data_IF_159173977335
#
_entry.id   IF_159173977335
#
_cell.length_a   1.000
_cell.length_b   1.000
_cell.length_c   1.000
_cell.angle_alpha   90.00
_cell.angle_beta   90.00
_cell.angle_gamma   90.00
#
_symmetry.space_group_name_H-M   'P 1'
#
loop_
_entity.id
_entity.type
_entity.pdbx_description
1 polymer ?
#
# COMPACT_ATOMS: atom_id res chain seq x y z
N UNK A 1 -28.29 -0.23 -9.15
CA UNK A 1 -28.07 -1.28 -8.37
C UNK A 1 -28.55 -0.64 -7.12
N UNK A 2 -29.56 -1.99 -6.46
CA UNK A 2 -29.74 -1.52 -5.27
C UNK A 2 -29.18 -1.77 -3.78
N UNK A 3 -28.55 -0.79 -3.39
CA UNK A 3 -28.05 0.07 -2.51
C UNK A 3 -28.79 -0.89 -0.76
N UNK A 4 -28.29 -2.19 -0.30
CA UNK A 4 -29.01 -2.81 0.60
C UNK A 4 -28.55 -2.53 1.92
N UNK A 5 -29.59 -2.33 2.47
CA UNK A 5 -29.92 -1.83 3.70
C UNK A 5 -28.57 -2.35 4.30
N UNK A 6 -27.98 -1.86 5.70
CA UNK A 6 -27.57 -2.41 6.81
C UNK A 6 -27.61 -3.31 7.75
N UNK A 7 -27.52 -4.66 7.23
CA UNK A 7 -28.73 -5.47 8.19
C UNK A 7 -27.96 -5.24 9.72
N UNK A 8 -28.54 -4.62 10.60
CA UNK A 8 -28.16 -4.84 11.81
C UNK A 8 -27.78 -5.77 12.72
N UNK A 9 -26.18 -6.03 12.73
CA UNK A 9 -25.94 -7.27 13.14
C UNK A 9 -25.12 -6.08 14.41
N UNK A 10 -26.00 -6.76 15.55
CA UNK A 10 -25.31 -6.21 17.09
C UNK A 10 -23.92 -7.33 17.24
N UNK A 11 -23.14 -6.56 16.80
CA UNK A 11 -21.95 -6.92 17.57
C UNK A 11 -21.86 -6.29 18.94
N UNK A 12 -22.01 -7.11 20.08
CA UNK A 12 -21.91 -7.21 21.55
C UNK A 12 -20.27 -6.81 21.13
N UNK A 13 -20.13 -5.45 21.36
CA UNK A 13 -18.52 -4.79 21.77
C UNK A 13 -18.80 -5.55 23.35
N UNK A 14 -17.38 -6.67 23.34
CA UNK A 14 -16.92 -7.45 24.41
C UNK A 14 -16.02 -6.30 25.23
N UNK A 15 -16.58 -5.21 24.72
CA UNK A 15 -15.53 -3.91 26.03
C UNK A 15 -15.23 -4.62 27.23
N UNK A 16 -14.99 -5.62 27.77
CA UNK A 16 -14.42 -5.95 28.96
C UNK A 16 -12.63 -5.86 29.03
N UNK A 17 -12.14 -5.01 29.73
CA UNK A 17 -11.08 -4.91 29.84
C UNK A 17 -10.11 -5.76 30.71
N UNK A 18 -10.55 -7.15 30.81
CA UNK A 18 -9.71 -8.26 31.28
C UNK A 18 -9.09 -8.81 30.17
N UNK A 19 -7.73 -9.38 30.27
CA UNK A 19 -7.32 -10.25 28.94
C UNK A 19 -8.01 -11.38 28.43
N UNK A 20 -7.36 -11.56 27.50
CA UNK A 20 -7.89 -12.96 26.60
C UNK A 20 -7.72 -14.23 27.40
N UNK A 21 -6.45 -14.08 28.25
CA UNK A 21 -5.95 -15.06 28.75
C UNK A 21 -6.63 -15.33 30.03
N UNK A 22 -7.25 -14.31 30.80
CA UNK A 22 -8.08 -13.95 31.91
C UNK A 22 -9.40 -14.38 31.69
N UNK A 23 -9.91 -14.23 30.86
CA UNK A 23 -11.14 -14.77 30.10
C UNK A 23 -11.22 -16.70 29.70
N UNK A 24 -10.18 -16.85 29.20
CA UNK A 24 -10.42 -18.15 29.19
C UNK A 24 -10.06 -18.87 30.53
N UNK A 25 -9.16 -18.47 31.08
CA UNK A 25 -8.63 -18.93 32.40
C UNK A 25 -10.13 -19.44 33.22
N UNK A 26 -10.94 -18.16 33.24
CA UNK A 26 -12.37 -17.68 34.09
C UNK A 26 -13.52 -19.09 33.17
N UNK A 27 -13.35 -19.11 32.21
CA UNK A 27 -14.55 -20.27 31.46
C UNK A 27 -13.84 -21.86 31.81
N UNK A 28 -13.19 -21.77 31.74
CA UNK A 28 -12.31 -23.06 31.94
C UNK A 28 -12.57 -23.29 33.35
N UNK A 29 -12.28 -22.37 34.31
CA UNK A 29 -12.32 -22.70 36.05
C UNK A 29 -13.83 -22.99 36.43
N UNK A 30 -14.48 -22.47 35.23
CA UNK A 30 -16.17 -22.80 35.94
C UNK A 30 -16.32 -24.00 35.19
N UNK A 31 -16.04 -24.56 33.77
CA UNK A 31 -15.70 -25.84 33.44
C UNK A 31 -15.20 -26.74 34.52
N UNK A 32 -14.43 -26.69 34.89
CA UNK A 32 -13.57 -27.74 35.82
C UNK A 32 -14.31 -27.55 36.71
N UNK A 33 -14.79 -26.90 37.90
CA UNK A 33 -15.70 -26.99 38.64
C UNK A 33 -16.95 -27.77 38.06
N UNK A 34 -17.65 -27.33 37.36
CA UNK A 34 -18.81 -27.97 36.60
C UNK A 34 -18.48 -29.95 36.73
N UNK A 35 -17.50 -29.79 36.19
CA UNK A 35 -17.06 -31.42 36.01
C UNK A 35 -16.82 -32.04 37.35
N UNK A 36 -15.89 -31.64 38.18
CA UNK A 36 -15.46 -32.18 39.65
C UNK A 36 -17.36 -32.37 40.08
N UNK A 37 -17.96 -31.21 40.42
CA UNK A 37 -19.05 -31.38 41.05
C UNK A 37 -20.22 -32.68 40.33
N UNK A 38 -19.93 -32.64 38.74
CA UNK A 38 -20.34 -33.60 38.45
C UNK A 38 -19.83 -35.15 38.63
N UNK A 39 -19.06 -35.23 38.65
CA UNK A 39 -17.80 -36.57 39.05
C UNK A 39 -18.12 -37.23 40.76
N UNK A 40 -18.60 -36.09 41.58
CA UNK A 40 -18.54 -36.41 42.91
C UNK A 40 -19.91 -36.64 42.85
N UNK A 41 -21.22 -36.16 42.36
CA UNK A 41 -22.30 -36.38 42.27
C UNK A 41 -22.61 -37.93 41.78
N UNK A 42 -21.84 -38.10 40.76
CA UNK A 42 -22.42 -39.30 39.58
C UNK A 42 -21.50 -40.68 40.23
N UNK A 43 -20.13 -40.40 41.42
CA UNK A 43 -19.22 -41.70 41.53
C UNK A 43 -19.69 -42.17 42.81
N UNK A 44 -20.51 -41.07 43.55
CA UNK A 44 -21.58 -41.63 45.12
C UNK A 44 -22.49 -42.53 44.80
N UNK A 45 -23.28 -42.55 43.99
CA UNK A 45 -24.08 -43.67 43.53
C UNK A 45 -23.92 -44.62 42.63
N UNK A 46 -22.97 -44.68 41.73
CA UNK A 46 -22.19 -45.76 41.10
C UNK A 46 -21.87 -46.69 41.71
N UNK A 47 -21.41 -45.99 43.02
CA UNK A 47 -20.16 -46.89 43.76
C UNK A 47 -20.75 -47.01 45.24
N UNK A 48 -21.50 -47.28 45.22
CA UNK A 48 -22.47 -47.29 46.75
C UNK A 48 -21.60 -48.78 47.53
N UNK A 49 -21.73 -49.98 46.63
CA UNK A 49 -21.26 -50.95 47.18
C UNK A 49 -19.60 -50.79 48.04
N UNK A 50 -18.87 -50.44 47.13
CA UNK A 50 -17.36 -49.43 48.05
C UNK A 50 -17.68 -48.95 48.83
N UNK A 51 -18.54 -48.01 48.94
CA UNK A 51 -18.91 -46.71 49.82
C UNK A 51 -18.72 -47.01 51.19
N UNK A 52 -20.22 -48.34 51.21
CA UNK A 52 -20.40 -49.15 52.36
C UNK A 52 -19.29 -49.88 52.97
N UNK A 53 -18.39 -50.29 52.18
CA UNK A 53 -17.39 -51.11 53.08
C UNK A 53 -16.05 -49.87 54.02
N UNK A 54 -15.66 -48.91 52.92
CA UNK A 54 -15.16 -48.08 53.68
C UNK A 54 -15.33 -46.74 53.42
N UNK A 55 -16.50 -45.33 54.47
CA UNK A 55 -17.50 -44.62 53.40
C UNK A 55 -15.86 -43.31 54.06
N UNK A 56 -15.28 -43.17 54.74
CA UNK A 56 -14.19 -42.82 55.03
C UNK A 56 -13.22 -42.65 54.22
N UNK A 57 -12.36 -43.29 53.82
CA UNK A 57 -11.64 -43.66 52.48
C UNK A 57 -11.74 -43.57 51.22
N UNK A 58 -13.27 -43.60 50.95
CA UNK A 58 -13.89 -43.78 49.85
C UNK A 58 -14.24 -42.24 49.31
N UNK A 59 -14.82 -41.48 50.12
CA UNK A 59 -15.23 -40.01 50.07
C UNK A 59 -13.77 -39.14 50.14
N UNK A 60 -12.19 -39.07 50.87
CA UNK A 60 -11.04 -39.32 50.67
C UNK A 60 -10.17 -39.41 49.33
N UNK A 61 -10.85 -40.23 48.94
CA UNK A 61 -10.45 -41.01 47.44
C UNK A 61 -10.52 -40.42 46.59
N UNK A 62 -12.23 -40.09 46.63
CA UNK A 62 -13.12 -39.16 45.29
C UNK A 62 -12.63 -37.77 45.37
N UNK A 63 -12.13 -37.13 46.72
CA UNK A 63 -12.11 -35.47 46.60
C UNK A 63 -10.87 -35.41 46.61
N UNK A 64 -9.40 -36.20 46.62
CA UNK A 64 -8.44 -36.55 46.08
C UNK A 64 -8.40 -36.47 44.67
N UNK A 65 -8.91 -37.49 44.07
CA UNK A 65 -8.88 -37.44 42.45
C UNK A 65 -9.57 -35.76 41.78
N UNK A 66 -10.84 -35.52 42.03
CA UNK A 66 -11.22 -34.17 41.95
C UNK A 66 -10.05 -33.45 41.89
N UNK A 67 -9.57 -33.11 43.25
CA UNK A 67 -8.36 -32.27 43.27
C UNK A 67 -7.32 -32.31 42.35
N UNK A 68 -6.89 -33.37 42.34
CA UNK A 68 -5.64 -33.57 41.44
C UNK A 68 -6.11 -33.54 39.82
N UNK A 69 -7.23 -33.70 39.37
CA UNK A 69 -7.73 -33.14 37.74
C UNK A 69 -7.64 -31.84 38.04
N UNK A 70 -8.73 -31.36 38.83
CA UNK A 70 -8.50 -29.70 39.01
C UNK A 70 -7.20 -28.86 38.76
N UNK A 71 -6.41 -29.27 39.60
CA UNK A 71 -4.59 -28.88 39.65
C UNK A 71 -4.26 -28.94 38.58
N UNK A 72 -4.29 -30.54 37.62
CA UNK A 72 -3.53 -30.58 36.36
C UNK A 72 -4.34 -30.30 35.21
N UNK A 73 -5.48 -30.23 35.44
CA UNK A 73 -6.22 -29.13 34.59
C UNK A 73 -5.09 -28.18 34.56
N UNK A 74 -5.69 -26.99 35.53
CA UNK A 74 -4.97 -25.61 35.39
C UNK A 74 -3.52 -25.44 35.30
N UNK A 75 -2.63 -26.38 35.54
CA UNK A 75 -1.43 -26.64 35.20
C UNK A 75 -1.25 -26.71 33.70
N UNK A 76 -2.24 -27.28 33.33
CA UNK A 76 -1.99 -27.81 31.75
C UNK A 76 -2.56 -26.45 30.48
N UNK A 77 -3.77 -25.55 31.30
CA UNK A 77 -4.67 -24.58 30.96
C UNK A 77 -3.51 -23.30 30.94
N UNK A 78 -2.23 -23.47 31.78
CA UNK A 78 -1.15 -22.02 32.16
C UNK A 78 -0.52 -22.43 31.07
N UNK A 79 0.58 -23.39 30.45
CA UNK A 79 0.84 -24.10 29.93
C UNK A 79 0.51 -23.86 28.18
N UNK A 80 -0.56 -24.36 28.04
CA UNK A 80 -1.12 -23.67 26.95
C UNK A 80 -0.96 -22.54 26.17
N UNK A 81 -2.11 -21.71 27.37
CA UNK A 81 -1.73 -19.88 27.39
C UNK A 81 -0.56 -19.58 26.78
N UNK A 82 0.80 -20.20 27.74
CA UNK A 82 1.58 -19.06 27.24
C UNK A 82 2.13 -20.01 25.81
N UNK A 83 2.21 -21.29 25.84
CA UNK A 83 2.40 -21.80 24.55
C UNK A 83 2.09 -21.26 23.47
N UNK A 84 0.55 -20.64 23.18
CA UNK A 84 -0.39 -19.98 22.20
C UNK A 84 0.25 -18.45 22.26
N UNK A 85 0.70 -17.99 22.74
CA UNK A 85 0.75 -16.36 23.16
C UNK A 85 -0.80 -15.82 23.06
N UNK A 86 -1.78 -16.13 23.88
CA UNK A 86 -3.01 -16.16 23.72
C UNK A 86 -3.23 -14.48 23.57
N UNK A 87 -2.48 -13.49 24.60
CA UNK A 87 -2.52 -12.37 25.11
C UNK A 87 -1.78 -11.71 23.48
N UNK A 88 -0.89 -12.08 22.96
CA UNK A 88 -0.52 -11.38 22.17
C UNK A 88 -1.09 -11.27 20.76
N UNK A 89 -1.91 -12.31 20.25
CA UNK A 89 -2.80 -12.72 19.39
C UNK A 89 -3.98 -12.34 19.71
N UNK A 90 -4.30 -12.05 20.98
CA UNK A 90 -5.91 -11.17 21.10
C UNK A 90 -5.28 -9.90 21.03
N UNK A 91 -4.22 -8.80 21.52
CA UNK A 91 -3.92 -7.66 21.15
C UNK A 91 -4.15 -7.41 19.55
N UNK A 92 -3.79 -8.20 18.57
CA UNK A 92 -3.36 -8.41 17.00
C UNK A 92 -4.96 -8.13 16.65
N UNK A 93 -6.02 -9.04 17.42
CA UNK A 93 -7.33 -9.17 16.61
C UNK A 93 -8.16 -7.63 17.43
N UNK A 94 -7.76 -7.14 18.44
CA UNK A 94 -8.70 -6.32 18.88
C UNK A 94 -8.08 -4.91 18.05
N UNK A 95 -6.51 -4.77 17.80
CA UNK A 95 -5.91 -4.22 16.53
C UNK A 95 -6.63 -3.80 15.80
N UNK A 96 -6.93 -5.32 14.82
CA UNK A 96 -6.90 -5.20 13.69
C UNK A 96 -9.03 -4.69 13.56
N UNK A 97 -9.49 -5.53 14.27
CA UNK A 97 -10.87 -5.08 14.65
C UNK A 97 -11.27 -3.36 14.74
N UNK A 98 -10.07 -2.70 15.29
CA UNK A 98 -10.82 -1.21 15.60
C UNK A 98 -10.07 -0.13 14.36
N UNK A 99 -8.92 -0.70 13.38
CA UNK A 99 -8.15 0.21 12.46
C UNK A 99 -8.80 -0.47 10.88
N UNK A 100 -9.34 -2.00 11.32
CA UNK A 100 -9.80 -2.74 9.56
C UNK A 100 -10.90 -1.70 9.31
N UNK A 101 -10.71 -0.88 8.47
CA UNK A 101 -12.69 -0.53 7.74
C UNK A 101 -13.13 -1.46 6.91
N UNK A 102 -12.23 -2.66 6.72
CA UNK A 102 -12.90 -3.64 5.40
C UNK A 102 -14.35 -4.30 6.00
N UNK A 103 -15.40 -4.26 4.91
CA UNK A 103 -16.74 -5.26 5.32
C UNK A 103 -16.06 -7.02 5.39
N UNK A 104 -15.27 -7.03 4.75
CA UNK A 104 -14.60 -8.80 4.77
C UNK A 104 -13.15 -8.09 4.86
N UNK A 105 -12.32 -9.12 5.96
CA UNK A 105 -10.73 -9.27 5.92
C UNK A 105 -9.96 -10.36 4.54
N UNK A 106 -9.20 -9.65 4.07
CA UNK A 106 -8.57 -11.10 3.21
C UNK A 106 -8.31 -12.02 3.71
N UNK A 107 -8.41 -12.79 2.80
CA UNK A 107 -8.28 -14.43 3.00
C UNK A 107 -7.66 -14.89 1.92
N UNK A 108 -6.33 -16.24 2.05
CA UNK A 108 -5.67 -16.65 1.23
C UNK A 108 -6.52 -17.17 0.60
N UNK A 109 -6.02 -16.86 -1.17
CA UNK A 109 -7.39 -17.19 -2.08
C UNK A 109 -6.92 -18.78 -2.58
N UNK A 110 -5.77 -19.22 -1.60
CA UNK A 110 -5.28 -20.59 -2.34
C UNK A 110 -4.44 -21.07 -3.51
N UNK A 111 -4.31 -19.73 -4.19
CA UNK A 111 -3.32 -19.21 -5.43
C UNK A 111 -2.18 -18.63 -4.70
N UNK A 112 -0.93 -19.49 -4.74
CA UNK A 112 0.21 -18.39 -4.61
C UNK A 112 0.73 -17.33 -5.13
N UNK A 113 0.08 -17.11 -6.28
CA UNK A 113 0.62 -16.03 -7.20
C UNK A 113 -0.40 -14.98 -6.69
N UNK A 114 -1.99 -15.40 -6.33
CA UNK A 114 -2.71 -14.26 -6.30
C UNK A 114 -2.39 -13.61 -4.74
N UNK A 115 -1.83 -14.38 -3.75
CA UNK A 115 -1.91 -13.99 -2.38
C UNK A 115 -0.32 -13.44 -2.16
N UNK A 116 0.33 -13.54 -3.05
CA UNK A 116 2.13 -13.19 -2.73
C UNK A 116 1.43 -11.81 -3.48
N UNK A 117 0.78 -11.33 -4.72
CA UNK A 117 0.86 -10.28 -5.08
C UNK A 117 -0.22 -9.51 -4.45
N UNK A 118 -1.17 -9.96 -3.48
CA UNK A 118 -1.72 -8.86 -2.59
C UNK A 118 -1.11 -8.47 -1.30
N UNK A 119 0.17 -9.25 -1.06
CA UNK A 119 1.45 -8.96 -0.39
C UNK A 119 2.14 -7.77 -0.52
N UNK A 120 2.64 -7.87 -1.86
CA UNK A 120 3.57 -6.87 -2.39
C UNK A 120 2.72 -5.47 -3.17
N UNK A 121 1.51 -5.72 -3.17
CA UNK A 121 0.55 -4.60 -3.53
C UNK A 121 0.94 -3.04 -3.15
N UNK A 122 1.34 -3.26 -1.34
CA UNK A 122 1.27 -1.67 -0.78
C UNK A 122 2.91 -1.47 -1.41
N UNK A 123 4.15 -2.49 -1.88
CA UNK A 123 5.52 -1.87 -1.88
C UNK A 123 5.12 -1.22 -3.52
N UNK A 124 4.30 -2.37 -4.90
CA UNK A 124 4.28 -2.06 -6.19
C UNK A 124 3.40 -0.60 -6.07
N UNK A 125 2.33 -0.01 -5.12
CA UNK A 125 2.27 0.99 -4.71
C UNK A 125 2.73 2.08 -5.01
N UNK A 126 3.82 1.97 -3.47
CA UNK A 126 4.70 3.34 -3.20
C UNK A 126 5.84 3.45 -4.24
N UNK A 127 6.66 1.96 -5.26
CA UNK A 127 7.25 2.18 -6.21
C UNK A 127 6.92 3.16 -7.42
N UNK A 128 5.60 2.77 -7.66
CA UNK A 128 4.24 3.30 -8.90
C UNK A 128 4.49 5.11 -8.36
N UNK A 129 3.88 5.42 -7.46
CA UNK A 129 4.49 7.27 -6.93
C UNK A 129 5.50 7.45 -6.63
N UNK A 130 6.45 6.67 -7.11
CA UNK A 130 8.36 6.85 -6.91
C UNK A 130 8.66 7.35 -7.99
N UNK A 131 8.42 6.40 -9.45
CA UNK A 131 8.67 6.39 -11.00
C UNK A 131 7.41 7.45 -11.54
N UNK A 132 6.25 7.71 -10.74
CA UNK A 132 5.24 8.66 -11.00
C UNK A 132 5.82 10.53 -11.04
N UNK A 133 6.40 10.78 -9.78
CA UNK A 133 7.21 11.53 -9.26
C UNK A 133 8.24 12.18 -10.25
N UNK A 134 9.13 11.22 -10.47
CA UNK A 134 10.29 11.26 -11.10
C UNK A 134 10.24 11.58 -12.41
N UNK A 135 9.23 10.73 -13.20
CA UNK A 135 8.90 11.05 -14.76
C UNK A 135 7.85 12.54 -14.07
N UNK A 136 7.31 13.19 -13.77
CA UNK A 136 6.49 14.58 -13.77
C UNK A 136 7.65 15.44 -13.43
N UNK A 137 9.08 15.22 -12.49
CA UNK A 137 10.21 16.17 -12.42
C UNK A 137 11.11 15.99 -13.43
N UNK A 138 11.13 15.04 -14.40
CA UNK A 138 11.82 14.94 -16.00
C UNK A 138 11.52 15.65 -16.84
N UNK A 139 10.04 15.96 -16.87
CA UNK A 139 9.04 16.98 -17.46
C UNK A 139 9.26 17.69 -17.22
N UNK A 140 9.19 18.42 -15.99
CA UNK A 140 9.58 19.79 -15.60
C UNK A 140 10.29 20.44 -16.17
N UNK A 141 11.72 19.73 -16.12
CA UNK A 141 13.45 19.70 -16.69
C UNK A 141 13.27 19.98 -17.82
N UNK A 142 12.91 19.26 -18.75
CA UNK A 142 12.88 19.00 -20.22
C UNK A 142 11.91 20.28 -21.08
N UNK A 143 10.58 19.95 -20.53
CA UNK A 143 9.41 21.45 -21.23
C UNK A 143 10.50 22.61 -21.60
N UNK A 144 11.31 23.01 -20.01
CA UNK A 144 11.74 24.31 -21.02
C UNK A 144 12.70 24.55 -21.89
N UNK A 145 13.61 23.44 -21.45
CA UNK A 145 14.91 22.95 -22.74
C UNK A 145 14.00 22.88 -24.41
N UNK A 146 13.50 22.20 -24.25
CA UNK A 146 12.28 22.13 -25.48
C UNK A 146 12.04 23.19 -26.02
N UNK A 147 11.12 24.22 -25.22
CA UNK A 147 10.54 25.20 -25.22
C UNK A 147 12.23 26.49 -25.77
N UNK A 148 13.24 26.29 -25.09
CA UNK A 148 14.47 27.11 -25.59
C UNK A 148 14.83 27.04 -26.57
N UNK A 149 14.83 25.51 -27.26
CA UNK A 149 15.60 25.19 -28.79
C UNK A 149 14.52 25.67 -30.03
N UNK A 150 13.09 25.60 -29.36
CA UNK A 150 12.36 26.41 -30.25
C UNK A 150 12.14 27.57 -30.44
N UNK A 151 12.96 28.59 -29.31
CA UNK A 151 12.95 29.82 -29.64
C UNK A 151 14.48 30.21 -30.35
N UNK A 152 15.02 29.19 -29.92
CA UNK A 152 16.85 29.60 -31.13
C UNK A 152 16.42 29.09 -32.32
N UNK A 153 15.33 27.93 -32.47
CA UNK A 153 15.41 27.64 -33.92
C UNK A 153 14.24 28.65 -35.02
N UNK A 154 13.79 29.69 -34.07
CA UNK A 154 13.21 30.62 -34.54
C UNK A 154 13.91 32.04 -35.20
N UNK A 155 14.86 31.93 -33.99
CA UNK A 155 15.76 33.29 -34.50
C UNK A 155 16.50 33.12 -35.72
N UNK A 156 16.70 31.79 -35.76
CA UNK A 156 17.91 30.91 -36.88
C UNK A 156 16.90 31.08 -38.06
N UNK A 157 16.16 31.00 -37.79
CA UNK A 157 14.94 30.98 -38.84
C UNK A 157 14.88 32.15 -39.92
N UNK A 158 14.65 33.66 -38.74
CA UNK A 158 14.49 34.54 -39.11
C UNK A 158 15.49 35.77 -39.19
N UNK A 159 16.68 35.27 -38.89
CA UNK A 159 18.13 36.00 -39.41
C UNK A 159 18.68 34.87 -40.71
N UNK A 160 18.02 34.04 -41.00
CA UNK A 160 18.72 33.73 -42.63
C UNK A 160 17.61 34.25 -43.67
N UNK A 161 16.42 34.33 -42.80
CA UNK A 161 15.26 35.11 -44.21
C UNK A 161 16.03 36.93 -44.11
N UNK A 162 16.30 36.99 -43.26
CA UNK A 162 17.01 38.45 -43.29
C UNK A 162 18.49 38.53 -44.46
N UNK A 163 19.27 37.43 -44.06
CA UNK A 163 20.22 37.47 -45.07
C UNK A 163 20.37 37.02 -46.14
N UNK A 164 18.77 36.09 -46.24
CA UNK A 164 18.50 36.23 -48.36
C UNK A 164 17.80 37.02 -48.73
N UNK A 165 16.88 38.41 -47.65
CA UNK A 165 16.83 39.08 -48.04
C UNK A 165 17.85 40.24 -48.67
N UNK A 166 19.57 40.46 -47.38
CA UNK A 166 20.44 41.27 -47.90
C UNK A 166 20.81 40.64 -49.00
N UNK A 167 21.25 39.30 -49.75
CA UNK A 167 21.66 38.90 -50.05
C UNK A 167 21.31 39.30 -51.79
N UNK A 168 19.50 38.92 -51.64
CA UNK A 168 18.53 39.98 -52.87
C UNK A 168 19.13 41.12 -53.10
N UNK A 169 19.10 42.29 -52.09
CA UNK A 169 19.16 43.54 -52.55
C UNK A 169 20.78 43.73 -53.14
N UNK A 170 22.00 42.73 -52.35
CA UNK A 170 23.21 42.98 -53.14
C UNK A 170 23.02 42.31 -54.50
N UNK A 171 22.31 41.32 -55.00
CA UNK A 171 22.03 41.09 -56.58
C UNK A 171 21.39 42.12 -56.96
N UNK A 172 20.53 42.79 -56.51
CA UNK A 172 19.71 43.74 -57.05
C UNK A 172 20.52 45.05 -57.52
N UNK A 173 21.16 45.45 -56.75
CA UNK A 173 22.69 46.28 -56.69
C UNK A 173 23.68 46.38 -58.12
N UNK A 174 23.82 44.65 -57.50
CA UNK A 174 25.13 44.43 -58.33
C UNK A 174 24.79 44.08 -60.10
N UNK A 175 23.61 43.60 -60.35
CA UNK A 175 22.88 43.86 -61.74
C UNK A 175 22.38 45.23 -62.01
N UNK A 176 21.64 46.50 -60.93
CA UNK A 176 22.15 47.92 -61.83
C UNK A 176 23.61 48.56 -61.91
N UNK A 177 24.72 48.05 -61.18
CA UNK A 177 25.76 49.18 -61.75
C UNK A 177 25.92 48.52 -63.15
N UNK A 178 25.99 47.01 -63.14
CA UNK A 178 26.15 45.97 -64.59
C UNK A 178 25.51 46.29 -65.96
N UNK A 179 23.90 47.47 -65.11
CA UNK A 179 22.97 48.43 -66.37
C UNK A 179 23.89 49.46 -66.29
N UNK A 180 24.30 49.94 -65.53
CA UNK A 180 24.92 51.66 -65.59
C UNK A 180 26.43 51.69 -66.40
N UNK A 181 26.97 50.79 -66.25
CA UNK A 181 28.13 50.25 -66.93
C UNK A 181 28.33 49.61 -68.20
N UNK A 182 27.12 49.61 -68.86
CA UNK A 182 27.14 49.00 -70.35
C UNK A 182 28.57 49.86 -71.14
N UNK A 183 28.95 49.45 -72.21
CA UNK A 183 29.67 49.84 -72.85
C UNK A 183 29.28 51.15 -73.38
N UNK A 184 28.18 51.30 -73.49
CA UNK A 184 27.55 52.51 -74.49
C UNK A 184 27.79 53.67 -74.15
N UNK A 185 27.44 53.36 -72.56
CA UNK A 185 27.27 54.62 -71.62
C UNK A 185 28.58 55.32 -71.21
N UNK A 186 30.12 54.47 -70.98
CA UNK A 186 31.07 54.66 -71.05
C UNK A 186 31.65 55.10 -71.89
N UNK A 187 31.63 55.03 -73.42
CA UNK A 187 31.87 55.39 -74.74
C UNK A 187 30.84 57.22 -74.74
N UNK A 188 30.11 57.11 -74.03
CA UNK A 188 29.24 58.55 -74.02
C UNK A 188 30.37 59.69 -72.91
N UNK A 189 30.48 58.88 -72.00
CA UNK A 189 31.49 59.82 -70.79
C UNK A 189 32.81 60.13 -71.81
N UNK A 190 33.38 59.54 -72.40
CA UNK A 190 34.59 58.93 -72.92
C UNK A 190 34.60 60.61 -73.85
N UNK A 191 33.50 60.12 -75.06
CA UNK A 191 33.08 61.88 -75.80
C UNK A 191 32.86 62.63 -75.18
N UNK A 192 31.98 62.85 -74.38
CA UNK A 192 32.00 64.14 -73.48
C UNK A 192 32.96 64.89 -72.75
N UNK A 193 33.92 63.96 -72.31
CA UNK A 193 35.47 64.67 -71.72
C UNK A 193 36.29 64.63 -73.16
N UNK A 194 36.23 64.36 -73.91
CA UNK A 194 36.95 64.40 -75.09
C UNK A 194 36.64 65.31 -76.02
N UNK A 195 35.32 66.65 -75.75
CA UNK A 195 35.81 67.88 -75.95
C UNK A 195 36.14 69.04 -75.49
N UNK A 196 36.48 68.58 -74.29
CA UNK A 196 37.76 69.76 -73.44
C UNK A 196 39.16 69.56 -73.69
N UNK A 197 39.46 69.28 -75.03
CA UNK A 197 40.73 69.55 -75.33
C UNK A 197 40.92 69.91 -76.46
#
# INVERSE_FOLDING_TARGET
MRIGQPVNRLYVVMSSSRSFETKITDAISKINKGLGAYFGKTVGPTCVKIKQVDESWFVSTVEELIQEFLSKSDEGLQTLLKQYSVNEKGAQLDYANKHLKAFKAWQPSGDPKKDIRAHLLEVDREHVDVLAKRVLDLNRELRPRVNEMRKQERLLRDEFTELRLMLKQVDDVSSAIVFRYTPRTFWAFVLTLGQWV
#
